data_IF_098279143981
#
_entry.id   IF_098279143981
#
_cell.length_a   1.000
_cell.length_b   1.000
_cell.length_c   1.000
_cell.angle_alpha   90.00
_cell.angle_beta   90.00
_cell.angle_gamma   90.00
#
_symmetry.space_group_name_H-M   'P 1'
#
loop_
_entity.id
_entity.type
_entity.pdbx_description
1 polymer ?
#
# COMPACT_ATOMS: atom_id res chain seq x y z
N UNK A 1 -37.11 38.28 -30.04
CA UNK A 1 -35.21 38.89 -30.15
C UNK A 1 -35.13 37.73 -29.64
N UNK A 2 -34.25 36.97 -30.24
CA UNK A 2 -34.25 35.35 -29.76
C UNK A 2 -32.66 35.82 -28.99
N UNK A 3 -32.57 35.02 -27.95
CA UNK A 3 -30.95 35.52 -27.03
C UNK A 3 -30.67 34.25 -27.76
N UNK A 4 -29.21 34.62 -28.24
CA UNK A 4 -28.02 33.61 -28.98
C UNK A 4 -26.96 33.77 -27.61
N UNK A 5 -27.04 33.15 -26.58
CA UNK A 5 -25.82 32.68 -26.15
C UNK A 5 -24.64 31.86 -26.57
N UNK A 6 -23.07 31.56 -26.53
CA UNK A 6 -22.61 31.10 -27.25
C UNK A 6 -22.68 29.63 -26.09
N UNK A 7 -22.36 28.65 -26.33
CA UNK A 7 -22.47 27.18 -25.09
C UNK A 7 -20.86 27.25 -24.63
N UNK A 8 -20.95 27.87 -23.45
CA UNK A 8 -19.52 27.58 -22.64
C UNK A 8 -18.55 26.90 -22.66
N UNK A 9 -17.78 26.75 -23.36
CA UNK A 9 -16.38 26.01 -24.00
C UNK A 9 -16.01 25.45 -22.60
N UNK A 10 -16.14 23.87 -21.96
CA UNK A 10 -15.94 23.30 -21.00
C UNK A 10 -14.69 22.95 -21.31
N UNK A 11 -13.36 23.38 -20.67
CA UNK A 11 -11.79 23.58 -21.06
C UNK A 11 -11.46 22.16 -20.98
N UNK A 12 -11.08 20.90 -21.19
CA UNK A 12 -10.56 19.52 -20.91
C UNK A 12 -9.81 20.22 -19.27
N UNK A 13 -8.67 21.13 -19.05
CA UNK A 13 -8.06 21.23 -18.03
C UNK A 13 -8.99 21.62 -16.93
N UNK A 14 -9.99 21.66 -17.17
CA UNK A 14 -10.62 21.87 -15.76
C UNK A 14 -11.56 20.57 -14.98
N UNK A 15 -11.31 19.54 -15.81
CA UNK A 15 -12.06 18.22 -15.22
C UNK A 15 -10.72 16.77 -14.41
N UNK A 16 -9.61 17.65 -14.44
CA UNK A 16 -8.69 16.74 -13.29
C UNK A 16 -7.76 17.57 -12.68
N UNK A 17 -7.95 17.83 -11.93
CA UNK A 17 -7.06 18.36 -10.53
C UNK A 17 -6.97 17.33 -9.67
N UNK A 18 -5.92 16.09 -10.15
CA UNK A 18 -4.63 15.23 -9.25
C UNK A 18 -4.53 15.82 -8.19
N UNK A 19 -5.02 15.78 -7.26
CA UNK A 19 -4.65 15.57 -5.89
C UNK A 19 -3.39 14.95 -5.70
N UNK A 20 -2.11 15.66 -5.65
CA UNK A 20 -0.28 14.78 -6.03
C UNK A 20 -0.75 14.36 -4.49
N UNK A 21 -1.01 13.43 -4.24
CA UNK A 21 -0.60 12.43 -3.19
C UNK A 21 1.05 13.03 -2.92
N UNK A 22 1.43 13.18 -1.17
CA UNK A 22 2.82 13.54 -0.94
C UNK A 22 3.53 12.55 -1.03
N UNK A 23 4.78 13.00 -1.45
CA UNK A 23 5.82 11.52 -1.17
C UNK A 23 6.28 11.01 -0.24
N UNK A 24 5.93 9.82 -0.32
CA UNK A 24 5.69 8.89 1.16
C UNK A 24 7.57 8.42 1.16
N UNK A 25 7.91 8.23 1.86
CA UNK A 25 9.55 7.89 1.82
C UNK A 25 9.96 6.73 1.07
N UNK A 26 10.85 6.71 -0.05
CA UNK A 26 11.22 6.00 -0.90
C UNK A 26 12.05 5.16 -0.19
N UNK A 27 11.14 3.72 0.27
CA UNK A 27 11.74 2.66 0.85
C UNK A 27 12.61 1.72 -0.70
N UNK A 28 13.79 2.11 -1.50
CA UNK A 28 14.27 1.28 -2.45
C UNK A 28 15.11 0.51 -1.57
N UNK A 29 15.16 -1.05 -2.23
CA UNK A 29 15.77 -2.40 -2.02
C UNK A 29 14.90 -2.67 -1.02
N UNK A 30 13.80 -3.61 -1.85
CA UNK A 30 13.36 -4.72 -1.39
C UNK A 30 12.37 -5.76 -2.24
N UNK A 31 12.71 -5.96 -3.72
CA UNK A 31 12.03 -6.10 -4.89
C UNK A 31 12.34 -7.33 -5.75
N UNK A 32 13.73 -8.28 -5.06
CA UNK A 32 13.91 -9.02 -5.92
C UNK A 32 13.58 -10.55 -4.92
N UNK A 33 13.42 -11.39 -5.57
CA UNK A 33 12.77 -12.72 -4.97
C UNK A 33 11.57 -13.07 -4.36
N UNK A 34 10.46 -12.52 -4.98
CA UNK A 34 9.27 -13.17 -4.02
C UNK A 34 8.58 -13.98 -4.88
N UNK A 35 9.68 -14.89 -3.89
CA UNK A 35 9.05 -16.76 -3.90
C UNK A 35 7.80 -16.82 -2.80
N UNK A 36 6.79 -17.45 -3.34
CA UNK A 36 5.70 -17.70 -2.14
C UNK A 36 5.57 -18.09 -0.86
N UNK A 37 6.44 -18.30 0.10
CA UNK A 37 6.31 -18.73 1.26
C UNK A 37 6.70 -17.72 2.08
N UNK A 38 7.67 -16.34 1.24
CA UNK A 38 7.63 -14.95 2.85
C UNK A 38 6.28 -14.87 3.08
N UNK A 39 5.31 -14.75 2.30
CA UNK A 39 4.19 -13.39 2.74
C UNK A 39 3.38 -14.85 3.88
N UNK A 40 3.31 -15.62 3.82
CA UNK A 40 2.81 -16.74 5.17
C UNK A 40 4.15 -17.07 6.29
N UNK A 41 5.12 -16.79 6.53
CA UNK A 41 6.34 -16.44 7.24
C UNK A 41 6.48 -14.89 7.68
N UNK A 42 6.00 -13.92 7.22
CA UNK A 42 5.52 -12.55 7.30
C UNK A 42 4.23 -12.55 8.37
N UNK A 43 3.05 -13.33 7.87
CA UNK A 43 2.36 -13.54 8.70
C UNK A 43 2.34 -14.08 10.16
N UNK A 44 3.48 -15.07 10.04
CA UNK A 44 3.20 -15.85 11.47
C UNK A 44 4.17 -15.11 12.30
N UNK A 45 4.96 -13.78 11.66
CA UNK A 45 5.72 -12.80 12.38
C UNK A 45 5.30 -11.44 12.91
N UNK A 46 3.70 -11.57 12.10
CA UNK A 46 3.06 -10.30 12.78
C UNK A 46 2.25 -10.82 14.00
N UNK A 47 2.05 -12.31 14.39
CA UNK A 47 1.54 -12.14 15.81
C UNK A 47 2.58 -12.02 17.07
N UNK A 48 1.96 -11.02 17.58
CA UNK A 48 2.98 -10.57 18.85
C UNK A 48 3.68 -11.57 19.64
N UNK A 49 4.69 -12.05 19.80
CA UNK A 49 5.69 -12.98 20.70
C UNK A 49 4.89 -12.79 21.93
N UNK A 50 4.78 -14.25 22.02
CA UNK A 50 3.91 -14.47 23.62
C UNK A 50 4.93 -14.13 24.55
N UNK A 51 4.78 -13.68 25.22
CA UNK A 51 5.48 -13.27 26.56
C UNK A 51 6.10 -14.19 27.38
N UNK A 52 6.14 -15.76 26.98
CA UNK A 52 6.46 -16.58 27.28
C UNK A 52 7.80 -16.65 26.66
N UNK A 53 7.55 -16.65 25.47
CA UNK A 53 8.64 -16.94 24.39
C UNK A 53 9.69 -15.54 24.85
N UNK A 54 9.35 -14.55 24.63
CA UNK A 54 10.10 -13.58 25.00
C UNK A 54 11.44 -13.62 26.56
N UNK A 55 10.59 -14.05 27.83
CA UNK A 55 11.61 -14.60 28.44
C UNK A 55 12.02 -15.52 28.52
N UNK A 56 11.58 -16.45 27.50
CA UNK A 56 13.26 -17.72 27.39
C UNK A 56 14.01 -17.29 26.43
N UNK A 57 13.56 -16.48 25.65
CA UNK A 57 14.68 -15.54 24.71
C UNK A 57 15.68 -14.34 25.35
N UNK A 58 15.30 -14.35 26.46
CA UNK A 58 16.14 -13.10 27.30
C UNK A 58 16.67 -14.03 28.31
N UNK A 59 16.55 -14.93 28.31
CA UNK A 59 17.19 -16.01 29.30
C UNK A 59 18.31 -16.61 28.57
N UNK A 60 17.95 -17.09 27.57
CA UNK A 60 18.86 -18.04 26.19
C UNK A 60 19.93 -16.70 26.21
N UNK A 61 19.67 -15.51 26.15
CA UNK A 61 20.57 -13.77 25.93
C UNK A 61 21.91 -13.74 27.00
N UNK A 62 20.88 -14.39 28.38
CA UNK A 62 21.96 -14.14 29.42
C UNK A 62 22.64 -15.13 29.49
N UNK A 63 21.93 -16.58 29.42
CA UNK A 63 22.77 -17.75 29.28
C UNK A 63 24.14 -17.94 28.07
N UNK A 64 24.13 -17.09 27.15
CA UNK A 64 25.22 -17.04 26.05
C UNK A 64 25.97 -15.70 26.78
N UNK A 65 25.82 -15.35 27.76
CA UNK A 65 26.73 -14.19 28.08
C UNK A 65 26.63 -12.81 27.67
N UNK A 66 25.80 -12.73 26.52
CA UNK A 66 25.55 -11.61 25.32
C UNK A 66 25.52 -10.44 25.79
N UNK A 67 24.86 -10.21 27.08
CA UNK A 67 24.45 -9.53 27.41
C UNK A 67 25.57 -8.88 28.86
N UNK A 68 26.37 -9.72 29.07
CA UNK A 68 27.60 -9.61 30.26
C UNK A 68 28.63 -9.30 29.22
N UNK A 69 29.35 -7.86 29.87
CA UNK A 69 30.51 -7.01 28.85
C UNK A 69 31.93 -8.34 29.38
N UNK A 70 31.42 -9.03 30.17
CA UNK A 70 32.93 -10.40 30.60
C UNK A 70 32.57 -11.35 29.56
N UNK A 71 32.04 -11.64 28.42
CA UNK A 71 31.97 -12.56 27.66
C UNK A 71 32.43 -12.56 26.57
N UNK A 72 34.18 -12.19 26.93
CA UNK A 72 35.49 -12.15 25.64
C UNK A 72 34.92 -13.10 24.26
N UNK A 73 34.38 -13.77 24.26
CA UNK A 73 33.90 -15.22 22.99
C UNK A 73 33.08 -13.94 22.13
N UNK A 74 32.10 -13.09 22.94
CA UNK A 74 31.34 -12.47 21.73
C UNK A 74 31.68 -11.60 21.11
N UNK A 75 31.70 -11.02 19.71
CA UNK A 75 31.85 -10.07 19.32
C UNK A 75 31.00 -8.96 19.26
N UNK A 76 31.65 -7.26 19.17
CA UNK A 76 31.27 -6.34 19.22
C UNK A 76 29.86 -6.34 18.79
N UNK A 77 29.80 -6.80 17.58
CA UNK A 77 28.18 -6.60 16.84
C UNK A 77 26.88 -7.80 17.13
N UNK A 78 27.20 -8.69 17.71
CA UNK A 78 26.56 -9.59 18.48
C UNK A 78 26.12 -9.06 19.78
N UNK A 79 26.99 -8.58 20.81
CA UNK A 79 26.93 -7.43 21.66
C UNK A 79 25.18 -6.22 21.34
N UNK A 80 25.64 -5.88 20.63
CA UNK A 80 24.92 -4.68 19.84
C UNK A 80 23.54 -5.32 19.60
N UNK A 81 23.63 -6.87 18.90
CA UNK A 81 22.20 -7.32 18.35
C UNK A 81 21.52 -8.06 19.95
N UNK A 82 21.95 -8.29 20.47
CA UNK A 82 21.28 -9.08 21.78
C UNK A 82 21.23 -7.43 22.52
N UNK A 83 21.91 -6.51 22.34
CA UNK A 83 21.47 -5.40 23.35
C UNK A 83 19.91 -4.67 22.70
N UNK A 84 20.30 -4.47 21.15
CA UNK A 84 18.99 -3.69 20.86
C UNK A 84 17.67 -5.32 20.66
N UNK A 85 17.86 -6.18 20.71
CA UNK A 85 16.87 -7.53 20.93
C UNK A 85 16.20 -7.15 22.32
N UNK A 86 16.98 -7.31 23.13
CA UNK A 86 16.64 -7.15 24.78
C UNK A 86 15.96 -5.68 24.69
N UNK A 87 16.29 -4.52 24.65
CA UNK A 87 15.94 -3.19 24.09
C UNK A 87 14.64 -3.43 23.72
N UNK A 88 14.35 -4.16 22.83
CA UNK A 88 12.71 -4.20 21.71
C UNK A 88 12.15 -5.32 22.19
N UNK A 89 12.70 -6.51 23.45
CA UNK A 89 11.47 -6.91 24.18
C UNK A 89 11.20 -6.83 25.36
N UNK A 90 11.88 -5.69 26.22
CA UNK A 90 11.91 -4.67 27.77
C UNK A 90 10.58 -3.62 27.35
N UNK A 91 10.44 -2.84 25.58
CA UNK A 91 9.73 -2.38 25.38
C UNK A 91 8.51 -2.35 26.03
N UNK A 92 8.23 -1.43 27.33
CA UNK A 92 6.55 -1.27 27.99
C UNK A 92 6.05 -0.55 26.96
N UNK A 93 5.50 -0.84 26.35
CA UNK A 93 4.70 0.14 25.61
C UNK A 93 3.66 1.06 26.29
N UNK A 94 3.71 2.64 25.58
CA UNK A 94 3.05 3.48 26.92
C UNK A 94 1.60 3.31 26.66
N UNK A 95 0.57 2.81 27.50
CA UNK A 95 -0.66 2.71 27.28
C UNK A 95 -1.76 3.79 26.37
N UNK A 96 -0.60 4.80 26.58
CA UNK A 96 -1.79 6.19 26.05
C UNK A 96 -1.32 6.46 24.18
N UNK A 97 0.10 5.85 23.98
CA UNK A 97 0.69 5.52 22.48
C UNK A 97 0.09 4.29 22.14
N UNK A 98 -0.64 3.37 22.87
CA UNK A 98 -1.06 2.12 21.90
C UNK A 98 -3.26 2.62 22.13
N UNK A 99 -3.45 3.62 22.92
CA UNK A 99 -4.96 4.25 22.31
C UNK A 99 -4.54 5.13 21.32
N UNK A 100 -3.63 5.45 21.20
CA UNK A 100 -3.63 6.58 20.21
C UNK A 100 -3.45 6.17 19.02
N UNK A 101 -2.52 4.93 19.18
CA UNK A 101 -2.46 3.82 17.54
C UNK A 101 -3.71 3.63 17.49
N UNK A 102 -4.87 2.88 18.46
CA UNK A 102 -5.64 1.94 18.27
C UNK A 102 -6.74 3.43 17.19
N UNK A 103 -7.14 4.56 17.95
CA UNK A 103 -7.92 5.44 17.80
C UNK A 103 -7.06 5.62 16.05
N UNK A 104 -6.26 6.16 15.33
CA UNK A 104 -5.57 6.09 14.06
C UNK A 104 -6.16 4.86 13.17
N UNK A 105 -5.91 4.27 13.70
CA UNK A 105 -6.57 2.38 13.16
C UNK A 105 -7.52 2.61 12.41
N UNK A 106 -8.70 2.51 13.92
CA UNK A 106 -9.92 3.32 13.64
C UNK A 106 -10.30 3.87 12.77
N UNK A 107 -9.85 5.20 12.47
CA UNK A 107 -10.18 5.99 11.59
C UNK A 107 -9.68 5.60 10.05
N UNK A 108 -8.86 5.37 9.67
CA UNK A 108 -8.50 4.67 9.01
C UNK A 108 -9.16 3.81 8.33
N UNK A 109 -9.08 2.92 8.88
CA UNK A 109 -10.29 1.53 8.84
C UNK A 109 -11.82 1.96 8.28
N UNK A 110 -12.08 3.13 8.90
CA UNK A 110 -13.27 3.78 8.63
C UNK A 110 -13.31 4.17 7.48
N UNK A 111 -12.36 5.34 7.09
CA UNK A 111 -11.94 5.91 5.66
C UNK A 111 -12.01 4.77 4.36
N UNK A 112 -11.31 3.78 4.83
CA UNK A 112 -11.19 2.76 3.98
C UNK A 112 -12.48 1.88 3.45
N UNK A 113 -13.25 1.61 4.44
CA UNK A 113 -14.40 1.42 4.34
C UNK A 113 -15.49 2.29 3.80
N UNK A 114 -15.55 3.42 3.81
CA UNK A 114 -16.31 4.44 2.89
C UNK A 114 -15.85 4.53 1.45
N UNK A 115 -14.46 4.10 1.39
CA UNK A 115 -14.20 4.51 0.29
C UNK A 115 -14.52 3.59 -0.41
N UNK A 116 -14.11 1.99 -0.07
CA UNK A 116 -14.65 0.83 -0.67
C UNK A 116 -16.42 1.25 -0.93
N UNK A 117 -17.32 1.48 -0.23
CA UNK A 117 -18.72 1.79 -0.96
C UNK A 117 -18.71 2.70 -1.76
N UNK A 118 -17.95 3.76 -1.76
CA UNK A 118 -17.89 4.87 -2.87
C UNK A 118 -17.45 4.41 -3.86
N UNK A 119 -16.40 3.28 -4.46
CA UNK A 119 -16.12 2.26 -5.45
C UNK A 119 -16.65 1.41 -5.79
N UNK A 120 -17.59 0.68 -4.39
CA UNK A 120 -17.84 -0.68 -5.14
C UNK A 120 -19.57 -0.40 -5.31
N UNK A 121 -20.02 1.27 -5.46
CA UNK A 121 -21.64 1.27 -4.80
C UNK A 121 -22.25 2.23 -6.26
N UNK A 122 -21.06 1.48 -7.67
CA UNK A 122 -21.76 1.66 -8.94
C UNK A 122 -20.65 2.36 -9.99
N UNK A 123 -19.46 3.27 -9.12
CA UNK A 123 -18.59 3.73 -10.11
C UNK A 123 -17.63 2.41 -11.38
N UNK A 124 -17.76 1.38 -10.60
CA UNK A 124 -17.45 0.33 -11.49
C UNK A 124 -18.32 -0.05 -12.51
N UNK A 125 -19.39 -0.32 -12.51
CA UNK A 125 -20.76 -0.13 -13.52
C UNK A 125 -20.90 0.46 -14.51
N UNK A 126 -21.02 2.27 -13.82
CA UNK A 126 -20.69 3.40 -14.67
C UNK A 126 -19.30 3.51 -15.76
N UNK A 127 -17.80 2.88 -14.79
CA UNK A 127 -17.05 2.79 -15.96
C UNK A 127 -16.96 1.72 -16.93
N UNK A 128 -17.75 0.72 -16.95
CA UNK A 128 -17.62 0.03 -17.82
C UNK A 128 -18.77 -0.07 -18.69
N UNK A 129 -19.71 0.60 -18.55
CA UNK A 129 -20.41 0.97 -19.10
C UNK A 129 -19.86 2.16 -20.27
N UNK A 130 -19.46 3.20 -19.71
CA UNK A 130 -18.84 3.93 -20.22
C UNK A 130 -17.67 3.35 -21.73
N UNK A 131 -16.75 2.54 -21.12
CA UNK A 131 -15.80 2.25 -21.74
C UNK A 131 -16.29 1.34 -22.77
N UNK A 132 -17.26 0.51 -22.55
CA UNK A 132 -18.21 -0.26 -23.52
C UNK A 132 -18.18 0.67 -24.89
N UNK A 133 -19.44 1.92 -23.91
CA UNK A 133 -19.62 2.97 -25.62
C UNK A 133 -18.24 3.79 -26.36
N UNK A 134 -17.18 4.14 -25.11
CA UNK A 134 -15.83 4.20 -26.50
C UNK A 134 -15.87 3.16 -26.90
N UNK A 135 -15.82 1.70 -27.07
CA UNK A 135 -15.43 0.84 -27.62
C UNK A 135 -15.66 0.71 -28.77
N UNK A 136 -17.42 0.51 -28.76
CA UNK A 136 -18.66 0.73 -29.85
C UNK A 136 -18.10 1.67 -30.93
N UNK A 137 -17.74 3.47 -29.97
CA UNK A 137 -17.55 4.40 -30.84
C UNK A 137 -16.14 4.10 -31.68
N UNK A 138 -15.44 3.67 -31.42
CA UNK A 138 -14.21 3.02 -31.85
C UNK A 138 -14.17 2.52 -32.94
N UNK A 139 -15.12 1.22 -32.66
CA UNK A 139 -15.19 0.47 -33.91
C UNK A 139 -15.89 0.74 -35.10
N UNK A 140 -17.39 1.63 -34.45
CA UNK A 140 -17.65 2.15 -35.19
C UNK A 140 -16.86 3.33 -36.70
N UNK A 141 -16.22 4.18 -35.83
CA UNK A 141 -15.05 4.63 -36.97
C UNK A 141 -14.32 4.20 -37.36
N UNK A 142 -13.90 2.76 -36.97
CA UNK A 142 -12.66 2.05 -37.87
C UNK A 142 -13.44 1.49 -39.46
N UNK A 143 -14.43 1.15 -38.94
CA UNK A 143 -15.41 0.49 -39.90
C UNK A 143 -16.15 1.23 -40.86
N UNK A 144 -16.20 3.10 -40.67
CA UNK A 144 -16.18 3.89 -41.42
C UNK A 144 -15.27 4.21 -42.02
N UNK A 145 -14.40 3.85 -41.53
CA UNK A 145 -12.67 4.59 -42.15
C UNK A 145 -12.21 3.57 -43.61
N UNK A 146 -12.56 2.30 -43.10
CA UNK A 146 -12.14 1.11 -43.80
C UNK A 146 -13.24 0.42 -44.74
N UNK A 147 -14.35 1.29 -44.52
CA UNK A 147 -15.54 1.53 -45.85
C UNK A 147 -14.96 2.29 -46.98
N UNK A 148 -14.66 3.52 -46.29
CA UNK A 148 -14.28 4.79 -47.01
C UNK A 148 -13.19 4.76 -47.59
N UNK A 149 -12.21 3.78 -47.07
CA UNK A 149 -10.45 3.72 -47.31
C UNK A 149 -10.10 2.22 -47.46
N UNK A 150 -10.86 1.28 -48.11
CA UNK A 150 -10.39 -0.38 -48.12
C UNK A 150 -8.76 -1.04 -48.02
N UNK A 151 -7.32 0.21 -49.08
CA UNK A 151 -6.54 0.05 -48.87
C UNK A 151 -5.47 0.57 -47.92
N UNK A 152 -5.98 1.40 -46.89
CA UNK A 152 -5.48 2.21 -46.09
C UNK A 152 -4.78 1.16 -44.82
N UNK A 153 -4.92 -0.37 -44.93
CA UNK A 153 -4.53 -1.39 -44.34
C UNK A 153 -3.88 -2.29 -45.08
N UNK A 154 -3.87 -2.40 -46.37
CA UNK A 154 -2.74 -3.05 -47.09
C UNK A 154 -1.51 -2.42 -47.06
N UNK A 155 -0.62 -2.77 -46.49
CA UNK A 155 1.17 -3.57 -46.92
C UNK A 155 1.69 -3.62 -48.00
#
# INVERSE_FOLDING_TARGET
MANDAPPQSLALSDIMHTLSPSPGPQNTEQSQYANGTDAEERARLLDPPQEVDLKSCQNKLSEMGLLSDENESATPHERELANMVSCSMLRQWDPMQLLEQAATISGLMQERELLLQLFSGGTGLRWEAEKEGWERSAEALISQRTKDNPDAFKT
#
